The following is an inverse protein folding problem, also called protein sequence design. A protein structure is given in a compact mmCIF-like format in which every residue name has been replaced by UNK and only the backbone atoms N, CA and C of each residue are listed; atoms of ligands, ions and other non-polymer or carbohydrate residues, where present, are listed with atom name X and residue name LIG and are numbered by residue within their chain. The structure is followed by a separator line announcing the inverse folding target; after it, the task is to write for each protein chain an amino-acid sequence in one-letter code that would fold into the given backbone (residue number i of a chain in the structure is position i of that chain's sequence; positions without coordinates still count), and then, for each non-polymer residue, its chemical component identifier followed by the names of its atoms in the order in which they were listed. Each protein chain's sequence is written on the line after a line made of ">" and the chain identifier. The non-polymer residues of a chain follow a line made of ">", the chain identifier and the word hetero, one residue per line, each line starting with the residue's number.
data_IF_575564971327
#
_entry.id   IF_575564971327
#
_cell.length_a   1.000
_cell.length_b   1.000
_cell.length_c   1.000
_cell.angle_alpha   90.00
_cell.angle_beta   90.00
_cell.angle_gamma   90.00
#
_symmetry.space_group_name_H-M   'P 1'
#
loop_
_entity.id
_entity.type
_entity.pdbx_description
1 polymer ?
#
# COMPACT_ATOMS: atom_id res chain seq x y z
N UNK A 1 -6.45 -10.78 -2.97
CA UNK A 1 -5.35 -11.78 -2.76
C UNK A 1 -5.44 -11.68 -1.15
N UNK A 2 -5.61 -12.71 -0.21
CA UNK A 2 -5.36 -13.14 0.98
C UNK A 2 -4.09 -12.94 1.09
N UNK A 3 -3.72 -11.99 2.19
CA UNK A 3 -2.84 -11.62 3.04
C UNK A 3 -2.03 -13.00 3.78
N UNK A 4 -1.51 -13.92 3.31
CA UNK A 4 -1.15 -14.51 3.77
C UNK A 4 0.43 -14.61 4.48
N UNK A 5 -0.17 -13.97 5.90
CA UNK A 5 1.13 -13.75 7.01
C UNK A 5 2.26 -14.96 6.60
N UNK A 6 3.32 -14.44 5.66
CA UNK A 6 4.40 -15.85 6.19
C UNK A 6 4.71 -15.27 7.07
N UNK A 7 4.97 -15.74 8.82
CA UNK A 7 5.57 -15.19 9.73
C UNK A 7 7.17 -15.68 9.00
N UNK A 8 7.50 -14.84 8.45
CA UNK A 8 9.47 -15.10 8.67
C UNK A 8 9.82 -15.50 9.85
N UNK A 9 10.69 -16.43 10.19
CA UNK A 9 11.11 -16.91 11.18
C UNK A 9 12.18 -16.35 11.66
N UNK A 10 12.61 -15.61 12.81
CA UNK A 10 13.34 -14.67 13.54
C UNK A 10 14.01 -13.21 12.69
N UNK A 11 13.57 -12.17 12.97
CA UNK A 11 14.31 -11.06 12.66
C UNK A 11 15.67 -11.01 12.77
N UNK A 12 16.35 -11.05 12.55
CA UNK A 12 18.18 -11.01 12.80
C UNK A 12 18.40 -9.71 13.75
N UNK A 13 18.48 -10.15 15.03
CA UNK A 13 19.11 -8.58 15.60
C UNK A 13 19.67 -7.42 15.19
N UNK A 14 19.28 -6.34 15.26
CA UNK A 14 19.72 -5.07 14.91
C UNK A 14 20.75 -5.05 13.31
N UNK A 15 20.50 -4.55 12.85
CA UNK A 15 21.02 -4.30 11.21
C UNK A 15 22.52 -3.22 11.75
N UNK A 16 23.00 -3.39 11.32
CA UNK A 16 24.28 -2.42 11.70
C UNK A 16 24.00 -1.14 11.09
N UNK A 17 24.04 -0.03 12.35
CA UNK A 17 23.90 1.02 11.57
C UNK A 17 25.14 1.64 10.77
N UNK A 18 24.72 1.91 9.55
CA UNK A 18 26.04 1.84 8.71
C UNK A 18 25.76 1.22 7.06
N UNK A 19 25.00 0.43 7.27
CA UNK A 19 24.35 -0.59 6.15
C UNK A 19 23.76 -0.18 4.74
N UNK A 20 23.59 1.19 4.84
CA UNK A 20 22.43 2.01 4.32
C UNK A 20 22.93 2.13 2.78
N UNK A 21 22.38 1.99 1.40
CA UNK A 21 22.77 2.56 0.33
C UNK A 21 23.44 4.00 0.45
N UNK A 22 24.26 4.39 0.08
CA UNK A 22 24.93 5.21 -0.05
C UNK A 22 24.17 6.58 -1.56
N UNK A 23 23.02 6.72 -1.44
CA UNK A 23 21.94 7.48 -1.74
C UNK A 23 21.19 7.69 -0.55
N UNK A 24 20.55 9.11 -0.78
CA UNK A 24 19.60 9.55 0.63
C UNK A 24 18.27 8.70 0.61
N UNK A 25 18.32 8.10 1.97
CA UNK A 25 16.67 7.55 2.18
C UNK A 25 15.64 7.95 1.15
N UNK A 26 14.86 7.52 0.77
CA UNK A 26 13.50 8.07 0.11
C UNK A 26 12.63 8.50 1.41
N UNK A 27 11.42 9.25 1.51
CA UNK A 27 10.63 9.53 2.46
C UNK A 27 9.74 8.84 1.75
N UNK A 28 8.93 7.94 2.88
CA UNK A 28 8.29 6.74 2.74
C UNK A 28 6.95 7.46 2.80
N UNK A 29 5.94 7.48 1.83
CA UNK A 29 4.61 7.21 2.34
C UNK A 29 3.74 6.03 2.47
N UNK A 30 3.44 5.94 3.77
CA UNK A 30 2.62 4.90 4.25
C UNK A 30 1.01 5.05 4.17
N UNK A 31 0.02 3.99 4.25
CA UNK A 31 -0.95 3.78 4.21
C UNK A 31 -1.57 2.60 4.16
N UNK A 32 -2.85 2.42 4.75
CA UNK A 32 -3.29 1.28 4.35
C UNK A 32 -4.17 1.41 2.97
N UNK A 33 -4.05 0.44 1.98
CA UNK A 33 -4.59 0.67 0.73
C UNK A 33 -5.77 1.65 0.59
N UNK A 34 -6.20 2.09 -0.69
CA UNK A 34 -7.10 2.90 -1.01
C UNK A 34 -7.47 3.84 0.56
N UNK A 35 -6.33 4.31 1.15
CA UNK A 35 -6.90 5.90 2.07
C UNK A 35 -6.08 6.88 0.66
N UNK A 36 -6.00 6.68 0.05
CA UNK A 36 -5.76 7.92 -1.13
C UNK A 36 -4.46 8.23 -1.34
N UNK A 37 -3.76 7.58 -1.66
CA UNK A 37 -2.19 7.06 -1.73
C UNK A 37 -2.17 7.43 -3.36
N UNK A 38 -2.82 6.98 -4.18
CA UNK A 38 -2.49 7.09 -5.05
C UNK A 38 -2.57 8.62 -5.70
N UNK A 39 -3.69 9.51 -5.36
CA UNK A 39 -4.19 10.84 -5.66
C UNK A 39 -3.19 11.78 -5.07
N UNK A 40 -2.71 11.40 -3.83
CA UNK A 40 -1.85 11.78 -2.78
C UNK A 40 -0.38 11.74 -3.62
N UNK A 41 0.25 10.64 -4.37
CA UNK A 41 1.53 10.36 -4.79
C UNK A 41 1.21 11.39 -6.32
N UNK A 42 0.22 11.43 -6.82
CA UNK A 42 0.32 12.22 -8.19
C UNK A 42 0.54 13.83 -7.82
N UNK A 43 0.16 13.92 -6.38
CA UNK A 43 0.05 15.33 -6.08
C UNK A 43 1.70 15.89 -5.59
N UNK A 44 2.42 14.54 -5.30
CA UNK A 44 3.71 14.83 -4.68
C UNK A 44 4.62 15.31 -6.57
N UNK A 45 3.89 14.05 -7.06
CA UNK A 45 4.90 14.00 -8.80
C UNK A 45 4.44 15.22 -9.37
N UNK A 46 3.69 16.09 -9.34
CA UNK A 46 3.41 17.25 -9.87
C UNK A 46 4.20 18.53 -9.78
N UNK A 47 4.70 18.41 -8.13
CA UNK A 47 5.73 19.08 -7.39
C UNK A 47 7.38 19.28 -8.05
N UNK A 48 7.71 20.06 -8.89
CA UNK A 48 9.20 20.08 -9.36
C UNK A 48 10.52 19.62 -8.87
N UNK A 49 10.51 19.62 -7.30
CA UNK A 49 11.75 19.21 -6.55
C UNK A 49 11.02 17.69 -5.96
N UNK A 50 10.02 17.30 -6.25
CA UNK A 50 9.61 16.05 -5.47
C UNK A 50 9.78 14.82 -6.69
N UNK A 51 10.09 13.92 -6.55
CA UNK A 51 9.64 12.66 -7.57
C UNK A 51 9.08 11.31 -6.93
N UNK A 52 8.12 11.28 -7.33
CA UNK A 52 7.38 9.62 -6.50
C UNK A 52 7.19 8.91 -7.51
N UNK A 53 7.97 7.72 -8.14
CA UNK A 53 7.77 6.97 -8.64
C UNK A 53 6.64 5.23 -8.43
N UNK A 54 6.01 5.54 -7.04
CA UNK A 54 5.00 4.98 -6.96
C UNK A 54 5.24 3.62 -5.92
N UNK A 55 4.51 2.55 -6.17
CA UNK A 55 4.71 1.68 -5.29
C UNK A 55 6.10 0.80 -5.46
N UNK A 56 6.62 0.70 -4.35
CA UNK A 56 8.20 -0.06 -4.29
C UNK A 56 7.90 -1.59 -3.03
N UNK A 57 6.40 -1.88 -2.74
CA UNK A 57 6.48 -2.75 -1.71
C UNK A 57 7.59 -4.10 -2.40
N UNK A 58 7.92 -3.98 -3.61
CA UNK A 58 8.34 -5.00 -3.89
C UNK A 58 10.10 -4.86 -3.77
N UNK A 59 10.41 -3.82 -3.12
CA UNK A 59 12.00 -3.53 -2.91
C UNK A 59 12.18 -4.83 -0.74
N UNK A 60 11.48 -4.42 -0.86
CA UNK A 60 10.84 -5.34 0.46
C UNK A 60 10.60 -6.77 0.40
N UNK A 61 9.57 -7.35 -0.53
CA UNK A 61 8.77 -8.55 -0.50
C UNK A 61 9.72 -9.47 -0.79
N UNK A 62 10.83 -9.12 -1.71
CA UNK A 62 11.80 -9.84 -2.34
C UNK A 62 12.89 -9.87 -1.60
N UNK A 63 13.12 -9.17 -0.98
CA UNK A 63 14.51 -8.95 0.11
C UNK A 63 14.52 -9.80 1.98
N UNK A 64 15.47 -10.88 1.63
CA UNK A 64 15.63 -11.84 2.48
C UNK A 64 16.81 -11.78 3.49
N UNK A 65 16.55 -11.85 4.56
CA UNK A 65 17.49 -12.41 5.38
C UNK A 65 18.84 -13.48 4.85
N UNK A 66 20.30 -13.36 4.92
CA UNK A 66 20.83 -14.33 4.43
C UNK A 66 22.63 -14.40 4.85
N UNK A 67 22.22 -14.71 6.59
CA UNK A 67 23.92 -14.11 7.24
C UNK A 67 25.38 -15.01 6.16
N UNK A 68 24.97 -15.56 5.15
CA UNK A 68 26.66 -16.35 4.61
C UNK A 68 26.77 -14.82 3.53
N UNK A 69 25.84 -14.45 3.17
CA UNK A 69 26.25 -13.20 1.89
C UNK A 69 26.88 -11.37 2.93
N UNK A 70 27.54 -11.30 2.19
CA UNK A 70 27.87 -9.86 2.82
C UNK A 70 26.78 -8.88 2.77
N UNK A 71 27.16 -8.24 4.06
CA UNK A 71 25.50 -7.58 4.82
C UNK A 71 24.69 -8.25 5.06
N UNK A 72 24.22 -9.11 4.79
CA UNK A 72 23.27 -10.74 5.80
C UNK A 72 22.07 -10.53 5.09
N UNK A 73 21.99 -9.95 3.32
CA UNK A 73 20.61 -9.89 2.51
C UNK A 73 21.06 -10.17 1.31
N UNK A 74 19.58 -11.35 0.73
CA UNK A 74 20.12 -11.45 -0.59
C UNK A 74 18.26 -11.23 -1.43
N UNK A 75 18.37 -11.26 -2.39
CA UNK A 75 16.96 -10.91 -3.24
C UNK A 75 16.48 -12.37 -3.84
N UNK A 76 15.62 -12.67 -3.70
CA UNK A 76 14.95 -13.70 -4.81
C UNK A 76 14.40 -12.60 -6.07
N UNK A 77 15.46 -13.00 -7.25
CA UNK A 77 15.38 -12.18 -8.16
C UNK A 77 14.83 -12.74 -8.92
N UNK A 78 13.95 -13.88 -8.87
CA UNK A 78 13.26 -14.60 -10.26
C UNK A 78 11.87 -14.29 -9.44
N UNK A 79 11.32 -14.12 -8.25
CA UNK A 79 9.96 -13.37 -7.87
C UNK A 79 10.17 -11.98 -8.16
N UNK A 80 11.36 -11.06 -8.01
CA UNK A 80 11.17 -9.30 -8.21
C UNK A 80 11.29 -9.65 -9.74
N UNK A 81 11.72 -10.17 -10.95
CA UNK A 81 11.38 -9.79 -11.90
C UNK A 81 9.69 -10.72 -12.74
N UNK A 82 9.39 -11.54 -11.79
CA UNK A 82 8.21 -11.95 -11.45
C UNK A 82 6.71 -10.99 -11.19
N UNK A 83 7.66 -9.66 -10.45
CA UNK A 83 6.79 -8.70 -9.71
C UNK A 83 5.87 -7.67 -11.22
N UNK A 84 4.57 -7.69 -10.77
CA UNK A 84 3.86 -6.64 -12.00
C UNK A 84 4.88 -4.91 -11.82
N UNK A 85 4.78 -5.04 -10.34
CA UNK A 85 5.20 -3.62 -9.89
C UNK A 85 6.71 -3.44 -10.39
N UNK A 86 7.30 -4.23 -10.24
CA UNK A 86 8.86 -3.98 -10.37
C UNK A 86 8.66 -4.15 -12.23
N UNK A 87 8.49 -4.85 -12.90
CA UNK A 87 8.49 -4.92 -14.07
C UNK A 87 7.73 -3.36 -14.69
N UNK A 88 6.81 -2.91 -14.21
CA UNK A 88 6.04 -1.84 -14.49
C UNK A 88 7.17 0.02 -14.34
N UNK A 89 8.06 -0.80 -12.88
CA UNK A 89 9.37 0.06 -13.31
C UNK A 89 10.16 0.61 -14.29
N UNK A 90 10.73 -0.88 -14.52
CA UNK A 90 11.69 -0.93 -15.82
C UNK A 90 12.93 -0.57 -14.91
N UNK A 91 13.24 -1.29 -14.58
CA UNK A 91 14.49 -1.12 -13.66
C UNK A 91 15.58 -2.61 -14.00
N UNK A 92 16.69 -1.74 -13.82
CA UNK A 92 18.04 -3.25 -14.32
C UNK A 92 18.41 -3.46 -13.00
N UNK A 93 18.51 -5.25 -13.29
CA UNK A 93 18.81 -5.76 -12.34
C UNK A 93 20.31 -5.80 -12.47
N UNK A 94 20.80 -5.41 -11.72
CA UNK A 94 22.65 -5.59 -11.93
C UNK A 94 23.11 -7.07 -11.45
N UNK A 95 23.53 -8.09 -11.91
CA UNK A 95 24.27 -8.93 -12.24
C UNK A 95 25.07 -9.21 -10.95
N UNK A 96 26.07 -8.18 -10.66
CA UNK A 96 26.98 -8.30 -9.62
C UNK A 96 26.76 -7.56 -8.36
N UNK A 97 25.30 -6.72 -7.90
CA UNK A 97 24.91 -6.65 -6.79
C UNK A 97 24.04 -7.56 -5.85
N UNK A 98 24.10 -7.61 -5.03
CA UNK A 98 23.19 -8.10 -4.02
C UNK A 98 22.46 -7.15 -2.88
N UNK A 99 21.58 -7.38 -1.82
CA UNK A 99 21.31 -7.18 -0.65
C UNK A 99 20.64 -6.21 -1.05
N UNK A 100 21.49 -5.43 0.30
CA UNK A 100 21.52 -3.57 -0.08
C UNK A 100 21.96 -3.36 -1.02
N UNK A 101 23.32 -3.40 -1.96
CA UNK A 101 23.60 -2.53 -2.98
C UNK A 101 23.12 -2.83 -3.56
N UNK A 102 22.24 -3.88 -3.97
CA UNK A 102 20.89 -4.07 -5.46
C UNK A 102 20.24 -2.76 -4.88
N UNK A 103 19.20 -2.97 -3.37
CA UNK A 103 18.51 -1.35 -3.59
C UNK A 103 18.99 -0.55 -3.48
N UNK A 104 19.87 0.43 -3.20
CA UNK A 104 21.14 1.12 -3.45
C UNK A 104 20.52 1.45 -4.56
N UNK A 105 21.63 0.05 -5.73
CA UNK A 105 21.33 0.29 -7.14
C UNK A 105 19.84 0.77 -7.66
N UNK A 106 19.03 0.38 -7.35
CA UNK A 106 17.58 0.69 -7.54
C UNK A 106 17.01 1.79 -6.85
N UNK A 107 17.26 2.72 -6.13
CA UNK A 107 16.86 3.51 -5.49
C UNK A 107 17.63 4.62 -6.53
N UNK A 108 18.85 4.33 -6.45
CA UNK A 108 19.84 5.45 -7.47
C UNK A 108 18.96 5.48 -9.16
N UNK A 109 18.71 4.21 -9.42
CA UNK A 109 17.98 4.46 -11.04
C UNK A 109 16.74 5.23 -10.59
N UNK A 110 16.40 5.55 -9.58
CA UNK A 110 14.72 6.29 -9.60
C UNK A 110 14.96 7.65 -9.40
N UNK A 111 16.22 7.93 -8.63
CA UNK A 111 16.93 9.65 -8.41
C UNK A 111 17.34 10.32 -9.74
N UNK A 112 17.76 8.86 -10.37
CA UNK A 112 18.70 9.46 -11.77
C UNK A 112 17.52 10.34 -12.99
N UNK A 113 16.39 9.74 -12.83
CA UNK A 113 15.31 10.03 -13.68
C UNK A 113 14.85 11.43 -13.20
N UNK A 114 15.11 12.23 -11.96
CA UNK A 114 14.47 13.26 -11.54
C UNK A 114 15.78 13.69 -11.23
N UNK A 115 16.96 14.28 -11.13
CA UNK A 115 18.38 14.72 -10.51
C UNK A 115 17.33 15.98 -9.71
N UNK A 116 18.55 16.38 -8.26
CA UNK A 116 18.22 17.17 -7.51
C UNK A 116 16.56 16.92 -6.83
N UNK A 117 15.64 16.26 -6.98
CA UNK A 117 14.64 16.20 -6.44
C UNK A 117 14.53 14.86 -5.33
N UNK A 118 13.66 15.46 -4.36
CA UNK A 118 13.20 14.79 -2.91
C UNK A 118 12.53 13.21 -3.77
N UNK A 119 13.15 12.00 -3.53
CA UNK A 119 12.81 11.27 -3.89
C UNK A 119 11.43 10.80 -2.77
N UNK A 120 10.48 10.72 -2.52
CA UNK A 120 9.23 9.70 -2.03
C UNK A 120 8.94 8.65 -3.02
N UNK A 121 8.18 7.22 -1.86
CA UNK A 121 7.70 6.29 -2.31
C UNK A 121 6.63 5.83 -1.94
N UNK A 122 5.79 4.93 -2.27
CA UNK A 122 4.40 4.57 -1.52
C UNK A 122 4.84 3.04 -1.00
N UNK A 123 4.50 2.38 0.19
CA UNK A 123 4.51 1.30 0.88
C UNK A 123 3.51 0.62 1.69
N UNK A 124 2.67 0.20 1.69
CA UNK A 124 1.70 -0.85 1.45
C UNK A 124 1.44 -1.62 2.72
N UNK A 125 2.81 -2.32 3.09
CA UNK A 125 2.94 -3.41 3.90
C UNK A 125 4.47 -3.09 4.21
N UNK A 126 4.67 -3.98 5.31
CA UNK A 126 5.91 -3.98 5.97
C UNK A 126 6.95 -3.19 6.49
N UNK A 127 5.75 -2.28 7.02
CA UNK A 127 6.25 -0.83 7.77
C UNK A 127 7.18 -0.76 8.79
N UNK A 128 7.45 -1.58 9.69
CA UNK A 128 8.35 -1.98 10.64
C UNK A 128 9.78 -2.28 10.14
N UNK A 129 10.14 -3.21 9.17
CA UNK A 129 11.02 -3.08 8.64
C UNK A 129 11.38 -2.44 8.02
N UNK A 130 10.70 -2.04 7.00
CA UNK A 130 11.17 -0.27 6.23
C UNK A 130 12.26 0.87 7.34
N UNK A 131 11.15 0.81 8.85
CA UNK A 131 11.31 1.85 9.59
C UNK A 131 13.38 1.27 9.75
N UNK A 132 13.34 -0.06 10.03
CA UNK A 132 14.46 -0.65 10.51
C UNK A 132 15.55 -0.35 9.59
N UNK A 133 15.44 -0.29 8.26
CA UNK A 133 16.26 -0.54 7.22
C UNK A 133 16.67 1.13 6.93
N UNK A 134 15.61 1.50 6.57
CA UNK A 134 15.55 3.08 6.63
C UNK A 134 15.86 4.83 7.53
N UNK A 135 16.28 4.44 7.99
CA UNK A 135 16.08 5.87 8.80
C UNK A 135 16.03 7.30 8.25
N UNK A 136 14.72 7.17 7.92
CA UNK A 136 13.97 8.45 6.48
C UNK A 136 12.69 9.10 7.28
N UNK A 137 12.19 9.79 6.67
CA UNK A 137 10.91 10.71 7.55
C UNK A 137 9.65 9.41 6.72
N UNK A 138 8.70 9.39 7.27
CA UNK A 138 7.29 9.00 7.20
C UNK A 138 6.22 9.73 6.63
N UNK A 139 5.10 9.96 5.78
CA UNK A 139 4.42 10.18 5.59
C UNK A 139 3.00 9.16 5.79
N UNK A 140 2.26 8.72 6.83
CA UNK A 140 1.55 8.52 7.34
C UNK A 140 -0.17 8.78 6.98
N UNK A 141 -0.21 8.08 5.78
CA UNK A 141 -1.47 8.36 5.00
C UNK A 141 -2.73 7.54 5.91
N UNK A 142 -3.44 8.64 6.36
CA UNK A 142 -4.68 7.61 7.72
C UNK A 142 -6.06 8.19 7.02
N UNK A 143 -6.78 7.02 6.65
CA UNK A 143 -8.31 7.39 6.17
C UNK A 143 -9.27 6.33 6.86
N UNK A 144 -10.71 6.88 6.87
CA UNK A 144 -11.82 6.52 8.01
C UNK A 144 -11.85 5.13 7.11
N UNK A 145 -11.95 4.03 7.85
CA UNK A 145 -11.85 2.44 7.74
C UNK A 145 -13.14 2.40 6.96
N UNK A 146 -14.13 3.17 7.78
CA UNK A 146 -15.41 2.83 6.59
C UNK A 146 -15.37 3.20 5.19
N UNK A 147 -14.86 4.23 4.81
CA UNK A 147 -14.84 4.23 3.19
C UNK A 147 -13.51 3.48 3.34
N UNK A 148 -12.70 3.13 3.27
CA UNK A 148 -11.61 2.26 3.24
C UNK A 148 -12.15 0.91 2.94
N UNK A 149 -12.82 0.45 3.55
CA UNK A 149 -14.07 -0.76 3.76
C UNK A 149 -14.48 -1.23 2.60
N UNK A 150 -15.24 -0.09 2.15
CA UNK A 150 -16.18 0.05 1.18
C UNK A 150 -15.18 -0.33 -0.25
N UNK A 151 -14.12 0.79 -0.14
CA UNK A 151 -13.77 1.07 -1.34
C UNK A 151 -13.13 -0.78 -1.43
N UNK A 152 -12.79 -1.02 -0.76
CA UNK A 152 -11.85 -2.97 -1.05
C UNK A 152 -13.33 -3.19 -1.43
N UNK A 153 -14.29 -3.44 -1.17
CA UNK A 153 -15.35 -4.24 -1.95
C UNK A 153 -15.70 -3.60 -3.60
N UNK A 154 -15.04 -2.00 -3.84
CA UNK A 154 -15.22 -2.13 -5.00
C UNK A 154 -14.24 -2.32 -5.95
N UNK A 155 -13.18 -3.12 -5.64
CA UNK A 155 -11.89 -3.56 -6.24
C UNK A 155 -12.26 -4.60 -6.54
N UNK A 156 -13.17 -5.14 -5.66
CA UNK A 156 -13.39 -7.43 -5.90
C UNK A 156 -12.15 -7.70 -5.00
N UNK A 157 -11.24 -6.94 -3.58
CA UNK A 157 -10.58 -6.93 -2.88
C UNK A 157 -11.47 -7.68 -1.51
N UNK A 158 -12.67 -7.44 -1.25
CA UNK A 158 -13.43 -8.04 -0.66
C UNK A 158 -14.78 -8.28 -1.23
N UNK A 159 -15.03 -9.00 -0.68
CA UNK A 159 -17.17 -9.63 -1.37
C UNK A 159 -17.92 -8.35 -0.51
N UNK A 160 -17.75 -8.27 1.08
CA UNK A 160 -18.53 -7.33 1.85
C UNK A 160 -17.39 -6.19 2.88
N UNK A 161 -18.06 -5.16 2.83
CA UNK A 161 -17.28 -4.04 3.99
C UNK A 161 -16.58 -4.78 5.29
N UNK A 162 -17.20 -5.58 6.19
CA UNK A 162 -16.79 -6.19 7.04
C UNK A 162 -15.45 -7.00 6.98
N UNK A 163 -15.50 -7.79 5.61
CA UNK A 163 -14.27 -8.08 5.30
C UNK A 163 -13.01 -7.52 4.98
N UNK A 164 -13.52 -6.40 3.85
CA UNK A 164 -12.87 -4.84 3.83
C UNK A 164 -12.15 -4.14 4.53
N UNK A 165 -12.69 -4.25 5.89
CA UNK A 165 -11.79 -3.52 6.88
C UNK A 165 -10.62 -4.18 7.36
N UNK A 166 -10.62 -5.42 7.07
CA UNK A 166 -9.12 -6.06 7.47
C UNK A 166 -8.36 -5.57 6.57
N UNK A 167 -8.33 -4.98 5.50
CA UNK A 167 -7.04 -4.06 4.82
C UNK A 167 -6.28 -2.95 5.37
N UNK A 168 -7.03 -2.32 6.29
CA UNK A 168 -7.20 -1.19 6.57
C UNK A 168 -6.70 -1.66 8.64
N UNK A 169 -7.50 -2.37 9.00
CA UNK A 169 -6.91 -3.03 10.68
C UNK A 169 -5.63 -3.44 10.52
N UNK A 170 -4.73 -4.17 9.36
CA UNK A 170 -3.54 -5.04 9.31
C UNK A 170 -2.97 -3.39 8.81
N UNK A 171 -3.04 -2.63 7.97
CA UNK A 171 -1.79 -1.58 7.68
C UNK A 171 -1.85 -0.96 9.23
N UNK A 172 -2.76 -0.62 10.45
CA UNK A 172 -2.94 0.44 11.17
C UNK A 172 -1.77 -0.32 12.25
N UNK A 173 -2.50 -1.94 12.25
CA UNK A 173 -1.66 -2.63 13.04
C UNK A 173 0.08 -2.35 13.01
N UNK A 174 0.21 -2.93 11.69
CA UNK A 174 1.57 -2.31 11.24
C UNK A 174 2.00 -1.24 11.55
N UNK A 175 1.43 0.03 11.21
CA UNK A 175 1.66 1.13 12.10
C UNK A 175 2.25 1.32 13.23
N UNK A 176 1.23 0.87 14.01
CA UNK A 176 1.87 0.42 15.75
C UNK A 176 2.89 -0.12 16.25
N UNK A 177 3.50 -1.13 15.59
CA UNK A 177 4.62 -1.45 15.30
C UNK A 177 5.87 -0.62 14.77
N UNK A 178 5.63 -0.37 13.59
CA UNK A 178 6.92 0.97 13.54
C UNK A 178 6.76 2.11 14.42
N UNK A 179 5.49 2.95 14.39
CA UNK A 179 5.77 4.05 15.35
C UNK A 179 6.76 4.16 16.43
N UNK A 180 6.76 3.29 16.99
CA UNK A 180 7.81 3.46 17.86
C UNK A 180 9.34 3.52 17.75
N UNK A 181 9.60 2.79 16.40
CA UNK A 181 11.02 2.77 16.11
C UNK A 181 11.48 4.38 15.09
N UNK A 182 10.58 5.25 15.80
CA UNK A 182 11.01 6.56 14.55
C UNK A 182 10.43 7.42 15.80
N UNK A 183 11.19 8.66 15.54
CA UNK A 183 10.78 10.22 16.41
C UNK A 183 9.72 10.94 15.85
N UNK A 184 9.33 11.51 16.55
CA UNK A 184 8.74 12.30 16.49
C UNK A 184 8.48 13.51 15.43
N UNK A 185 9.72 13.79 14.94
CA UNK A 185 10.05 14.66 13.29
C UNK A 185 10.00 14.08 12.12
N UNK A 186 10.08 12.70 12.12
CA UNK A 186 10.25 12.19 10.95
C UNK A 186 8.99 11.17 10.69
N UNK A 187 7.62 11.29 11.37
CA UNK A 187 6.01 11.56 10.79
C UNK A 187 5.20 12.32 10.74
N UNK A 188 5.23 11.96 9.75
CA UNK A 188 3.98 13.66 9.29
C UNK A 188 2.59 12.36 9.05
N UNK A 189 1.45 13.03 10.24
CA UNK A 189 0.53 12.26 9.78
C UNK A 189 -0.36 12.77 8.97
N UNK A 190 -0.70 12.47 7.77
CA UNK A 190 -1.83 13.16 7.19
C UNK A 190 -3.16 12.48 6.74
N UNK A 191 -4.32 13.15 7.17
CA UNK A 191 -5.59 12.22 6.89
C UNK A 191 -6.24 12.90 5.87
N UNK A 192 -6.87 11.60 5.26
CA UNK A 192 -7.60 12.08 4.15
C UNK A 192 -8.68 12.76 3.79
N UNK A 193 -9.50 12.47 4.90
CA UNK A 193 -10.71 14.24 5.26
C UNK A 193 -9.83 15.40 5.18
N UNK A 194 -9.03 15.66 6.04
CA UNK A 194 -8.36 17.00 6.46
C UNK A 194 -7.45 17.58 4.89
N UNK A 195 -6.99 16.28 4.21
CA UNK A 195 -6.61 16.69 3.25
C UNK A 195 -7.68 17.08 1.92
N UNK A 196 -9.22 16.38 2.26
CA UNK A 196 -9.99 16.83 1.20
C UNK A 196 -10.61 17.88 1.74
N UNK A 197 -10.74 18.67 2.93
CA UNK A 197 -11.56 19.58 3.64
C UNK A 197 -10.60 20.68 2.85
N UNK A 198 -9.13 20.77 3.23
CA UNK A 198 -8.32 22.23 3.15
C UNK A 198 -7.19 21.28 2.56
N UNK A 199 -7.30 20.75 1.31
CA UNK A 199 -5.82 20.83 0.39
C UNK A 199 -5.00 21.32 0.17
N UNK A 200 -5.27 22.53 -0.22
CA UNK A 200 -4.20 23.66 0.07
C UNK A 200 -2.96 23.60 1.44
N UNK A 201 -3.62 24.32 2.65
CA UNK A 201 -2.78 23.77 3.81
C UNK A 201 -2.37 22.67 4.10
N UNK A 202 -2.81 21.62 3.91
CA UNK A 202 -2.83 20.07 3.93
C UNK A 202 -1.44 20.12 3.17
N UNK A 203 -1.01 20.92 1.69
CA UNK A 203 -0.06 20.37 1.11
C UNK A 203 0.95 21.05 1.40
N UNK A 204 0.92 22.55 2.24
CA UNK A 204 1.90 23.76 2.51
C UNK A 204 2.72 22.70 3.74
N UNK A 205 1.75 21.95 3.89
CA UNK A 205 2.38 21.18 5.28
C UNK A 205 3.52 19.80 5.12
N UNK A 206 2.81 19.21 3.77
CA UNK A 206 3.44 18.29 3.43
C UNK A 206 4.92 18.84 2.75
N UNK A 207 4.81 20.32 1.80
CA UNK A 207 6.13 21.03 1.10
C UNK A 207 7.42 21.28 2.48
N UNK A 208 6.36 22.13 3.64
CA UNK A 208 7.41 22.22 4.62
C UNK A 208 8.09 20.82 5.48
N UNK A 209 7.27 19.86 5.47
CA UNK A 209 8.00 18.47 5.87
C UNK A 209 9.09 17.92 5.24
N UNK A 210 8.81 18.06 3.93
CA UNK A 210 9.82 17.67 2.42
C UNK A 210 10.90 18.56 2.25
N UNK A 211 10.72 19.76 3.25
CA UNK A 211 11.71 20.95 2.97
C UNK A 211 11.88 21.51 1.14
N UNK A 212 10.29 21.30 1.12
CA UNK A 212 10.73 22.07 -0.37
C UNK A 212 9.82 23.31 -0.50
N UNK A 213 9.99 24.54 -1.22
CA UNK A 213 8.94 25.38 -1.12
C UNK A 213 8.20 25.00 -1.91
N UNK A 214 6.38 25.42 -1.43
CA UNK A 214 5.60 25.43 -1.32
C UNK A 214 5.07 25.82 -3.87
N UNK A 215 4.14 25.03 -3.87
CA UNK A 215 3.49 25.17 -5.55
C UNK A 215 2.66 24.90 -5.60
N UNK A 216 1.37 25.92 -6.68
CA UNK A 216 0.46 25.18 -6.49
C UNK A 216 -0.15 24.27 -8.11
N UNK A 217 0.74 23.63 -8.47
CA UNK A 217 1.06 22.93 -9.21
C UNK A 217 0.32 21.18 -8.55
N UNK A 218 0.53 21.30 -7.12
CA UNK A 218 0.34 19.65 -6.56
C UNK A 218 -1.25 20.23 -6.86
N UNK A 219 -1.72 21.55 -6.54
CA UNK A 219 -3.33 21.19 -6.81
C UNK A 219 -4.04 20.90 -7.98
N UNK A 220 -2.81 21.18 -9.33
CA UNK A 220 -3.29 20.60 -10.74
C UNK A 220 -2.92 19.38 -11.13
N UNK A 221 -2.41 18.56 -10.24
CA UNK A 221 -2.07 17.09 -10.81
C UNK A 221 -2.80 16.47 -11.60
N UNK A 222 -4.16 16.84 -11.65
CA UNK A 222 -5.37 16.24 -12.76
C UNK A 222 -4.94 16.63 -14.22
N UNK A 223 -4.18 18.08 -14.15
CA UNK A 223 -3.84 18.45 -15.93
C UNK A 223 -2.42 17.52 -16.66
N UNK A 224 -2.10 16.36 -15.57
CA UNK A 224 -0.93 15.96 -15.85
C UNK A 224 -1.01 14.36 -16.00
N UNK A 225 -2.32 13.99 -15.52
CA UNK A 225 -2.75 12.49 -15.03
C UNK A 225 -3.77 11.84 -15.62
N UNK A 226 -4.38 11.29 -15.09
CA UNK A 226 -5.63 10.38 -16.13
C UNK A 226 -6.61 10.41 -14.64
N UNK A 227 -5.84 10.78 -13.58
CA UNK A 227 -7.34 11.40 -12.49
C UNK A 227 -7.52 12.56 -12.48
N UNK A 228 -9.24 12.33 -12.13
CA UNK A 228 -9.71 13.60 -11.85
C UNK A 228 -9.53 14.69 -10.88
N UNK A 229 -9.94 15.85 -10.81
CA UNK A 229 -9.72 16.73 -9.94
C UNK A 229 -9.95 16.31 -8.58
N UNK A 230 -9.41 16.58 -7.69
CA UNK A 230 -9.73 16.09 -6.30
C UNK A 230 -11.24 16.70 -5.38
N UNK A 231 -12.00 15.47 -5.46
CA UNK A 231 -13.36 15.71 -5.20
C UNK A 231 -13.60 15.75 -3.48
N UNK A 232 -13.93 16.80 -2.17
CA UNK A 232 -14.14 16.54 -1.28
C UNK A 232 -15.32 15.84 -0.96
N UNK A 233 -16.49 14.84 -1.51
CA UNK A 233 -17.94 14.54 -1.97
C UNK A 233 -16.95 12.75 -1.61
N UNK A 234 -15.61 12.55 -1.94
CA UNK A 234 -14.74 11.34 -1.81
C UNK A 234 -14.62 10.78 -0.11
N UNK A 235 -14.47 12.05 0.64
CA UNK A 235 -14.65 11.60 2.48
C UNK A 235 -16.14 11.47 2.39
N UNK A 236 -15.92 10.73 3.41
CA UNK A 236 -16.68 10.10 4.53
C UNK A 236 -18.18 9.86 3.81
N UNK A 237 -17.83 9.27 1.98
CA UNK A 237 -19.13 8.61 1.49
C UNK A 237 -19.85 7.56 2.10
N UNK A 238 -19.21 6.91 3.02
CA UNK A 238 -19.93 5.84 3.82
C UNK A 238 -21.25 6.25 4.38
N UNK A 239 -21.42 7.59 4.87
CA UNK A 239 -22.68 7.91 5.31
C UNK A 239 -23.85 8.14 4.68
N UNK A 240 -23.58 8.31 2.95
CA UNK A 240 -24.60 7.99 2.09
C UNK A 240 -24.62 6.85 1.26
N UNK A 241 -23.85 6.04 1.24
CA UNK A 241 -23.56 4.64 0.51
C UNK A 241 -23.68 3.70 1.23
N UNK A 242 -23.73 3.46 2.58
CA UNK A 242 -24.02 2.59 3.58
C UNK A 242 -25.02 2.33 4.28
N UNK A 243 -25.45 1.37 4.70
CA UNK A 243 -27.17 1.07 5.38
C UNK A 243 -26.19 0.93 6.84
N UNK A 244 -26.70 1.78 8.06
CA UNK A 244 -26.53 1.83 9.51
C UNK A 244 -25.68 0.80 10.22
N UNK A 245 -26.75 -0.46 9.39
CA UNK A 245 -26.45 -2.28 9.86
C UNK A 245 -25.25 -2.41 9.56
N UNK A 246 -24.70 -2.05 8.29
CA UNK A 246 -23.12 -2.38 7.82
C UNK A 246 -22.01 -2.09 8.44
N UNK A 247 -22.35 -0.46 8.59
CA UNK A 247 -21.34 0.90 9.71
C UNK A 247 -20.85 0.27 10.96
N UNK A 248 -22.32 -0.47 11.19
CA UNK A 248 -21.96 -0.81 13.02
C UNK A 248 -21.33 -2.06 12.84
N UNK A 249 -20.82 -3.29 11.68
CA UNK A 249 -20.11 -3.95 12.11
C UNK A 249 -18.66 -3.53 11.37
N UNK A 250 -18.76 -2.51 10.79
CA UNK A 250 -16.92 -1.89 10.40
C UNK A 250 -16.88 -1.29 11.79
N UNK A 251 -17.16 -1.05 12.56
CA UNK A 251 -17.28 0.32 13.70
C UNK A 251 -17.05 -0.75 14.66
N UNK A 252 -17.53 -1.48 14.93
CA UNK A 252 -16.88 -2.72 15.55
C UNK A 252 -15.76 -3.52 15.52
N UNK A 253 -15.78 -4.09 14.77
CA UNK A 253 -14.55 -4.34 14.18
C UNK A 253 -13.57 -3.97 14.13
N UNK A 254 -13.33 -2.16 14.01
CA UNK A 254 -12.38 -1.57 14.11
C UNK A 254 -12.09 -1.02 15.15
N UNK A 255 -12.77 -1.00 16.24
CA UNK A 255 -13.10 0.13 17.33
C UNK A 255 -11.86 0.69 17.92
N UNK A 256 -10.89 -0.08 18.20
CA UNK A 256 -10.07 -0.07 18.75
C UNK A 256 -8.91 0.82 18.66
N UNK A 257 -9.05 0.19 17.37
CA UNK A 257 -7.63 1.54 16.50
C UNK A 257 -8.68 2.63 15.74
N UNK A 258 -10.04 2.49 15.42
CA UNK A 258 -10.42 3.81 14.95
C UNK A 258 -10.46 4.71 16.46
N UNK A 259 -10.72 4.24 17.61
CA UNK A 259 -10.58 5.36 18.87
C UNK A 259 -9.08 5.94 19.25
N UNK A 260 -7.90 4.95 18.77
CA UNK A 260 -6.59 5.25 18.69
C UNK A 260 -6.82 6.09 17.91
N UNK A 261 -6.67 6.27 16.24
CA UNK A 261 -6.43 7.28 15.40
C UNK A 261 -7.79 8.53 15.56
N UNK A 262 -9.05 8.26 16.38
CA UNK A 262 -9.39 9.26 16.20
C UNK A 262 -10.51 9.28 15.57
N UNK A 263 -11.23 8.75 15.46
CA UNK A 263 -13.05 8.28 14.69
C UNK A 263 -13.60 7.54 16.00
N UNK A 264 -14.45 7.94 15.48
CA UNK A 264 -15.47 8.17 16.40
C UNK A 264 -16.94 7.11 15.90
N UNK A 265 -17.47 6.10 16.57
CA UNK A 265 -18.50 5.27 15.83
C UNK A 265 -19.33 6.65 16.00
N UNK A 266 -20.59 5.88 14.86
CA UNK A 266 -21.93 6.66 14.45
C UNK A 266 -22.82 5.45 14.44
N UNK A 267 -22.32 4.40 14.53
CA UNK A 267 -23.82 3.91 14.03
C UNK A 267 -24.05 2.52 14.98
N UNK A 268 -22.99 3.13 16.43
CA UNK A 268 -23.27 1.74 17.60
C UNK A 268 -22.23 0.31 17.27
N UNK A 269 -21.39 0.52 17.49
CA UNK A 269 -20.09 -0.67 17.48
C UNK A 269 -20.86 -2.26 17.44
N UNK A 270 -21.25 -3.11 16.79
CA UNK A 270 -21.34 -4.05 17.08
C UNK A 270 -20.65 -5.28 16.89
N UNK A 271 -20.32 -6.14 17.85
CA UNK A 271 -20.15 -7.77 17.00
C UNK A 271 -20.98 -8.43 15.96
N UNK A 272 -20.91 -9.50 14.66
CA UNK A 272 -21.67 -10.01 14.07
C UNK A 272 -22.26 -11.63 15.54
N UNK A 273 -23.11 -11.78 14.95
CA UNK A 273 -23.70 -12.98 15.72
C UNK A 273 -22.52 -14.42 14.91
N UNK A 274 -23.14 -15.71 15.22
CA UNK A 274 -22.12 -16.17 14.83
C UNK A 274 -22.94 -16.93 13.22
N UNK A 275 -23.87 -16.75 13.35
CA UNK A 275 -25.00 -17.00 12.00
C UNK A 275 -24.40 -15.94 10.92
N UNK A 276 -24.34 -14.58 11.56
CA UNK A 276 -24.13 -13.57 10.78
C UNK A 276 -23.10 -13.36 9.98
N UNK A 277 -21.97 -13.96 11.46
CA UNK A 277 -20.70 -14.28 10.45
C UNK A 277 -20.31 -15.45 9.28
N UNK A 278 -20.92 -16.31 9.51
CA UNK A 278 -20.88 -17.31 8.65
C UNK A 278 -21.58 -17.38 7.27
N UNK A 279 -22.94 -16.24 7.25
CA UNK A 279 -23.21 -15.34 6.27
C UNK A 279 -22.59 -14.54 5.48
N UNK A 280 -22.20 -13.31 5.88
CA UNK A 280 -21.03 -12.67 5.76
C UNK A 280 -19.61 -13.35 5.12
N UNK A 281 -19.00 -14.92 5.35
CA UNK A 281 -18.45 -15.46 5.25
C UNK A 281 -18.48 -15.58 4.11
N UNK A 282 -19.67 -16.46 3.17
CA UNK A 282 -20.47 -16.98 2.56
C UNK A 282 -20.41 -16.11 1.81
N UNK A 283 -21.13 -14.53 2.01
CA UNK A 283 -21.35 -13.59 1.03
C UNK A 283 -19.94 -12.98 0.42
N UNK A 284 -19.14 -13.15 1.35
CA UNK A 284 -17.64 -12.34 0.73
C UNK A 284 -16.93 -13.19 -0.25
N UNK A 285 -16.88 -14.27 -0.07
CA UNK A 285 -16.78 -15.39 -0.89
C UNK A 285 -17.44 -15.48 -2.33
N UNK A 286 -19.02 -15.90 -2.40
CA UNK A 286 -19.38 -15.51 -3.67
C UNK A 286 -18.68 -14.06 -4.24
N UNK A 287 -19.58 -13.04 -3.82
CA UNK A 287 -19.20 -11.80 -4.28
C UNK A 287 -17.67 -11.69 -4.72
N UNK A 288 -16.74 -12.11 -4.18
CA UNK A 288 -15.08 -11.78 -4.11
C UNK A 288 -15.47 -12.92 -6.25
N UNK A 289 -16.05 -14.27 -5.91
CA UNK A 289 -15.64 -14.83 -6.96
C UNK A 289 -16.50 -14.17 -8.26
N UNK A 290 -17.37 -13.85 -8.24
CA UNK A 290 -18.20 -13.38 -9.25
C UNK A 290 -17.98 -11.87 -10.25
N UNK A 291 -16.72 -11.26 -9.12
CA UNK A 291 -16.56 -9.57 -9.47
C UNK A 291 -15.28 -10.39 -9.93
N UNK A 292 -14.16 -11.73 -9.89
CA UNK A 292 -13.31 -12.32 -10.40
C UNK A 292 -13.63 -12.69 -11.82
N UNK A 293 -14.58 -13.37 -11.57
CA UNK A 293 -15.07 -14.03 -12.67
C UNK A 293 -15.59 -13.22 -13.85
N UNK A 294 -16.27 -11.88 -13.60
CA UNK A 294 -15.94 -10.62 -14.44
C UNK A 294 -14.97 -9.83 -15.24
N UNK A 295 -13.94 -10.11 -14.28
CA UNK A 295 -12.82 -9.59 -14.62
C UNK A 295 -11.31 -10.54 -15.60
N UNK A 296 -12.03 -11.43 -14.85
CA UNK A 296 -11.10 -12.52 -15.68
C UNK A 296 -10.98 -13.48 -16.90
N UNK A 297 -12.86 -13.44 -16.34
CA UNK A 297 -13.67 -15.22 -17.56
C UNK A 297 -13.41 -15.88 -16.61
N UNK A 298 -14.13 -16.78 -16.74
CA UNK A 298 -14.36 -18.47 -15.68
C UNK A 298 -12.90 -19.08 -16.20
N UNK A 299 -13.00 -18.83 -17.83
CA UNK A 299 -11.65 -19.84 -17.67
C UNK A 299 -10.55 -19.97 -17.05
N UNK A 300 -9.90 -18.38 -17.16
CA UNK A 300 -8.58 -17.85 -16.68
C UNK A 300 -8.83 -17.55 -15.18
N UNK A 301 -10.04 -17.19 -14.43
CA UNK A 301 -10.54 -17.76 -12.94
C UNK A 301 -9.84 -19.17 -12.73
N UNK A 302 -10.67 -20.20 -13.29
CA UNK A 302 -10.34 -21.69 -12.86
C UNK A 302 -9.40 -21.64 -13.06
N UNK A 303 -8.10 -21.22 -14.05
CA UNK A 303 -7.08 -21.94 -14.38
C UNK A 303 -6.14 -21.38 -12.93
N UNK A 304 -6.23 -20.08 -12.59
CA UNK A 304 -5.79 -19.55 -11.52
C UNK A 304 -5.77 -20.27 -10.06
N UNK A 305 -7.03 -20.95 -10.04
CA UNK A 305 -7.77 -21.82 -8.92
C UNK A 305 -6.73 -23.36 -9.10
N UNK A 306 -6.33 -23.74 -10.20
CA UNK A 306 -6.16 -25.01 -10.52
C UNK A 306 -4.80 -25.18 -10.22
N UNK A 307 -4.07 -23.74 -10.68
CA UNK A 307 -2.53 -23.72 -10.44
C UNK A 307 -2.38 -23.95 -9.01
N UNK A 308 -3.25 -23.87 -8.10
CA UNK A 308 -2.78 -23.75 -6.69
C UNK A 308 -2.30 -25.44 -6.29
N UNK A 309 -2.64 -26.09 -7.30
CA UNK A 309 -2.38 -27.76 -6.85
C UNK A 309 -1.26 -28.25 -7.16
N UNK A 310 -0.67 -28.99 -6.41
CA UNK A 310 1.02 -29.20 -7.01
C UNK A 310 1.02 -29.65 -8.02
N UNK A 311 0.31 -30.53 -8.81
CA UNK A 311 1.04 -30.81 -10.00
C UNK A 311 1.00 -30.21 -11.43
N UNK A 312 0.10 -28.61 -11.17
CA UNK A 312 -0.49 -28.04 -12.38
C UNK A 312 0.64 -26.64 -11.41
N UNK A 313 1.48 -26.63 -10.65
CA UNK A 313 2.29 -25.31 -10.44
C UNK A 313 2.90 -24.43 -11.36
N UNK A 314 4.09 -25.80 -12.27
CA UNK A 314 4.60 -25.03 -12.98
C UNK A 314 3.83 -23.87 -14.14
N UNK A 315 1.96 -24.18 -14.38
CA UNK A 315 1.53 -23.15 -14.98
C UNK A 315 1.49 -22.18 -14.30
N UNK A 316 1.50 -21.92 -13.52
CA UNK A 316 1.01 -20.60 -12.38
C UNK A 316 1.84 -19.58 -12.96
N UNK A 317 3.25 -18.84 -12.92
CA UNK A 317 3.35 -17.98 -13.59
C UNK A 317 3.17 -17.32 -14.94
N UNK A 318 2.83 -18.38 -16.00
CA UNK A 318 1.53 -18.28 -17.25
C UNK A 318 0.60 -17.60 -17.14
N UNK A 319 -0.35 -17.84 -15.94
CA UNK A 319 -1.62 -18.01 -15.55
C UNK A 319 -1.64 -16.40 -14.67
N UNK A 320 -0.74 -16.51 -14.23
CA UNK A 320 -0.48 -15.45 -13.49
C UNK A 320 -0.01 -13.58 -13.89
N UNK A 321 0.81 -14.06 -15.12
CA UNK A 321 1.29 -13.18 -16.04
C UNK A 321 0.08 -12.89 -17.20
N UNK A 322 -1.02 -13.30 -17.39
CA UNK A 322 -1.90 -13.30 -18.04
C UNK A 322 -2.86 -12.45 -17.40
N UNK A 323 -3.17 -12.78 -16.50
CA UNK A 323 -3.70 -12.29 -14.70
C UNK A 323 -3.66 -10.79 -14.80
N UNK A 324 -2.22 -10.69 -14.68
CA UNK A 324 -1.89 -9.10 -14.36
C UNK A 324 -1.77 -8.01 -15.40
N UNK A 325 -1.63 -9.08 -16.85
CA UNK A 325 -2.25 -8.32 -17.86
C UNK A 325 -4.07 -7.90 -17.95
N UNK A 326 -4.39 -8.30 -17.88
CA UNK A 326 -5.99 -7.87 -17.35
C UNK A 326 -5.91 -6.85 -16.00
N UNK A 327 -5.44 -6.83 -14.85
CA UNK A 327 -5.65 -6.01 -14.18
C UNK A 327 -4.90 -4.87 -14.73
N UNK A 328 -3.82 -5.07 -15.10
CA UNK A 328 -3.20 -3.64 -15.76
C UNK A 328 -4.24 -2.42 -16.78
N UNK A 329 -4.87 -3.53 -17.70
CA UNK A 329 -6.29 -2.69 -18.56
C UNK A 329 -6.53 -1.97 -17.86
N UNK A 330 -7.35 -2.91 -16.52
CA UNK A 330 -8.55 -2.22 -15.59
C UNK A 330 -8.28 -1.00 -14.80
N UNK A 331 -7.09 -1.06 -14.61
CA UNK A 331 -6.75 -0.21 -13.23
C UNK A 331 -5.99 1.51 -14.36
N UNK A 332 -6.01 1.05 -15.80
CA UNK A 332 -5.92 2.16 -16.74
C UNK A 332 -7.06 2.90 -16.77
#
# INVERSE_FOLDING_TARGET
>A
MTAVRRNLPGDPAAVPAGAGPDVPAPVVVYGAVRSGTTMFRLMLDSHPLVANPGEVDFLFDHLHPDPARPGGWRYDRAGLQASRIFRAHRLELRPDLEGMDLMGDMLRQFATRAPGAVLTVNVHHNIARVARLWPTRFIHMLRDPRDVARSCVGMGWAGTSYHGAASWLAAEREWDEAAPLLRPEQVLTLRFEDLMRDLEGQLVRVCAFLEVPWTDRMLRYHEWSSYQPPDPRIAHQWRHKAPPSEIALIEGRCAALMAARGYAPECGPRAPRRAETLALAVLNRTRRWRFNIGRFGLPLFLAGHATRLPGLRVFRPRVRLRMDEKISRWLK
#
